data_IF_860245640561
#
_entry.id   IF_860245640561
#
_cell.length_a   1.000
_cell.length_b   1.000
_cell.length_c   1.000
_cell.angle_alpha   90.00
_cell.angle_beta   90.00
_cell.angle_gamma   90.00
#
_symmetry.space_group_name_H-M   'P 1'
#
loop_
_entity.id
_entity.type
_entity.pdbx_description
1 polymer ?
#
# COMPACT_ATOMS: atom_id res chain seq x y z
N UNK A 1 -42.88 30.31 28.72
CA UNK A 1 -41.53 29.51 28.40
C UNK A 1 -39.77 30.98 29.30
N UNK A 2 -38.94 30.43 30.01
CA UNK A 2 -38.02 31.46 30.31
C UNK A 2 -36.76 30.77 29.61
N UNK A 3 -35.92 31.66 29.62
CA UNK A 3 -34.25 31.10 29.28
C UNK A 3 -33.55 31.64 30.02
N UNK A 4 -32.66 30.54 30.43
CA UNK A 4 -31.88 29.83 31.42
C UNK A 4 -30.98 31.48 31.80
N UNK A 5 -30.54 31.93 30.76
CA UNK A 5 -29.49 33.45 30.62
C UNK A 5 -30.06 34.52 30.69
N UNK A 6 -29.78 35.48 30.53
CA UNK A 6 -30.07 36.83 30.70
C UNK A 6 -30.12 37.07 29.15
N UNK A 7 -30.56 37.86 28.35
CA UNK A 7 -30.34 38.54 27.41
C UNK A 7 -29.06 39.64 27.06
N UNK A 8 -28.54 39.46 25.77
CA UNK A 8 -27.47 39.91 25.60
C UNK A 8 -27.19 41.38 26.23
N UNK A 9 -28.66 42.09 25.99
CA UNK A 9 -29.11 43.81 25.75
C UNK A 9 -29.00 44.08 27.30
N UNK A 10 -29.53 43.46 27.79
CA UNK A 10 -29.50 43.59 29.88
C UNK A 10 -28.43 42.90 30.03
N UNK A 11 -27.61 42.29 29.78
CA UNK A 11 -26.28 41.49 30.04
C UNK A 11 -24.99 42.91 29.76
N UNK A 12 -25.15 43.37 28.22
CA UNK A 12 -24.49 44.56 28.32
C UNK A 12 -24.56 45.68 28.67
N UNK A 13 -25.61 45.94 29.45
CA UNK A 13 -26.15 46.95 30.39
C UNK A 13 -25.67 46.90 32.19
N UNK A 14 -25.51 45.31 32.50
CA UNK A 14 -25.20 45.11 33.99
C UNK A 14 -26.64 45.29 34.37
N UNK A 15 -27.58 44.96 33.83
CA UNK A 15 -28.60 45.02 34.71
C UNK A 15 -29.73 43.57 35.07
N UNK A 16 -30.33 43.39 35.67
CA UNK A 16 -31.12 42.35 35.66
C UNK A 16 -32.06 41.75 34.78
N UNK A 17 -32.34 40.86 34.34
CA UNK A 17 -33.26 40.44 33.05
C UNK A 17 -34.12 39.06 33.40
N UNK A 18 -35.51 39.45 33.27
CA UNK A 18 -36.46 39.07 33.03
C UNK A 18 -36.80 37.44 32.59
N UNK A 19 -35.89 37.42 31.69
CA UNK A 19 -35.98 35.98 30.74
C UNK A 19 -37.09 35.27 30.37
N UNK A 20 -37.89 36.52 29.47
CA UNK A 20 -38.73 36.10 28.99
C UNK A 20 -38.64 36.21 26.95
N UNK A 21 -39.04 34.60 26.75
CA UNK A 21 -39.11 34.45 25.32
C UNK A 21 -39.53 34.80 24.41
N UNK A 22 -40.03 35.71 23.47
CA UNK A 22 -39.04 36.24 22.52
C UNK A 22 -38.03 37.33 22.96
N UNK A 23 -38.06 38.52 23.37
CA UNK A 23 -37.67 39.34 24.03
C UNK A 23 -37.87 39.59 26.00
N UNK A 24 -37.21 40.30 26.31
CA UNK A 24 -37.39 40.38 27.29
C UNK A 24 -37.86 41.79 27.87
N UNK A 25 -38.64 41.57 29.10
CA UNK A 25 -39.96 43.15 29.46
C UNK A 25 -38.85 43.66 29.42
N UNK A 26 -37.69 44.16 30.42
CA UNK A 26 -36.69 44.94 30.53
C UNK A 26 -36.63 45.95 28.90
N UNK A 27 -36.00 44.96 27.67
CA UNK A 27 -35.95 45.86 26.90
C UNK A 27 -36.72 46.13 26.07
N UNK A 28 -38.53 45.87 25.81
CA UNK A 28 -39.96 45.85 25.39
C UNK A 28 -39.67 47.63 25.53
N UNK A 29 -40.17 46.87 26.98
CA UNK A 29 -40.52 48.22 28.42
C UNK A 29 -39.79 50.04 28.14
N UNK A 30 -37.92 49.86 27.96
CA UNK A 30 -37.02 50.42 27.32
C UNK A 30 -36.92 51.10 25.97
N UNK A 31 -38.13 50.58 25.36
CA UNK A 31 -37.90 50.59 23.17
C UNK A 31 -36.29 50.36 22.88
N UNK A 32 -35.71 49.57 23.38
CA UNK A 32 -34.16 48.85 23.03
C UNK A 32 -34.61 47.52 22.35
N UNK A 33 -33.37 46.90 21.50
CA UNK A 33 -33.78 45.78 20.51
C UNK A 33 -33.86 44.76 21.37
N UNK A 34 -34.03 43.87 21.36
CA UNK A 34 -33.41 42.58 22.47
C UNK A 34 -32.38 41.78 21.78
N UNK A 35 -31.20 42.00 22.12
CA UNK A 35 -30.32 40.52 20.85
C UNK A 35 -30.33 39.08 21.56
N UNK A 36 -31.32 38.93 21.98
CA UNK A 36 -31.79 37.39 22.41
C UNK A 36 -30.72 36.97 23.63
N UNK A 37 -31.05 35.59 23.47
CA UNK A 37 -30.45 34.91 24.55
C UNK A 37 -29.42 33.97 24.26
N UNK A 38 -29.13 33.92 22.72
CA UNK A 38 -28.37 32.71 22.05
C UNK A 38 -26.69 33.03 22.37
N UNK A 39 -25.72 32.05 21.38
CA UNK A 39 -24.72 32.19 21.73
C UNK A 39 -23.82 33.46 21.11
N UNK A 40 -22.98 34.08 21.69
CA UNK A 40 -22.41 35.31 20.72
C UNK A 40 -20.53 34.88 20.80
N UNK A 41 -20.63 34.82 19.38
CA UNK A 41 -18.83 34.04 19.23
C UNK A 41 -18.15 36.00 19.39
N UNK A 42 -17.36 35.86 20.19
CA UNK A 42 -16.03 37.13 19.95
C UNK A 42 -14.83 36.94 19.45
N UNK A 43 -14.30 37.35 18.80
CA UNK A 43 -13.04 36.89 17.94
C UNK A 43 -11.84 38.18 18.56
N UNK A 44 -10.85 37.41 19.46
CA UNK A 44 -10.41 38.09 20.32
C UNK A 44 -9.03 38.96 19.12
N UNK A 45 -9.21 40.17 19.40
CA UNK A 45 -8.04 41.02 18.47
C UNK A 45 -6.82 40.81 19.46
N UNK A 46 -5.62 41.38 19.03
CA UNK A 46 -4.44 40.90 19.26
C UNK A 46 -4.16 40.95 20.81
N UNK A 47 -3.11 40.30 21.16
CA UNK A 47 -2.84 39.76 22.77
C UNK A 47 -2.21 40.70 23.26
N UNK A 48 -2.99 41.66 24.51
CA UNK A 48 -2.35 42.70 25.27
C UNK A 48 -2.00 41.73 25.95
N UNK A 49 -0.76 41.62 26.36
CA UNK A 49 -0.13 40.59 27.45
C UNK A 49 -0.53 40.84 28.96
N UNK A 50 -1.81 41.45 29.14
CA UNK A 50 -2.20 41.52 30.53
C UNK A 50 -3.76 40.74 31.25
N UNK A 51 -3.76 39.34 30.55
CA UNK A 51 -4.50 38.39 31.27
C UNK A 51 -3.72 36.88 31.19
N UNK A 52 -4.03 36.73 32.61
CA UNK A 52 -3.71 35.78 33.03
C UNK A 52 -4.12 34.47 31.71
N UNK A 53 -3.38 33.59 31.73
CA UNK A 53 -3.91 32.05 30.54
C UNK A 53 -4.81 31.44 31.56
N UNK A 54 -6.10 30.90 31.49
CA UNK A 54 -6.56 29.91 31.73
C UNK A 54 -5.66 28.89 31.98
N UNK A 55 -5.77 27.88 33.25
CA UNK A 55 -4.73 26.54 32.50
C UNK A 55 -6.23 25.87 31.57
N UNK A 56 -5.44 24.60 31.32
CA UNK A 56 -6.35 23.71 30.34
C UNK A 56 -7.25 22.98 31.07
N UNK A 57 -8.54 23.72 30.77
CA UNK A 57 -9.65 22.95 31.31
C UNK A 57 -10.01 22.04 29.78
N UNK A 58 -9.87 20.78 30.18
CA UNK A 58 -10.47 19.76 29.35
C UNK A 58 -12.03 20.21 29.24
N UNK A 59 -11.91 21.12 28.27
CA UNK A 59 -13.74 20.59 27.67
C UNK A 59 -13.58 19.31 26.90
N UNK A 60 -14.30 18.24 27.14
CA UNK A 60 -14.85 17.08 26.55
C UNK A 60 -15.92 17.79 25.32
N UNK A 61 -15.28 17.83 24.36
CA UNK A 61 -16.01 18.25 23.38
C UNK A 61 -16.79 16.69 22.56
N UNK A 62 -18.42 16.73 22.92
CA UNK A 62 -18.84 16.08 22.29
C UNK A 62 -18.23 15.49 21.28
N UNK A 63 -18.16 14.68 20.83
CA UNK A 63 -17.77 14.14 19.38
C UNK A 63 -18.72 13.66 18.68
N UNK A 64 -18.95 13.73 16.84
CA UNK A 64 -19.74 13.89 16.40
C UNK A 64 -20.76 13.06 16.35
N UNK A 65 -22.26 12.82 16.56
CA UNK A 65 -23.20 11.92 15.96
C UNK A 65 -23.38 11.74 15.21
N UNK A 66 -22.32 11.04 14.38
CA UNK A 66 -22.34 10.73 12.87
C UNK A 66 -22.18 9.24 12.94
N UNK A 67 -21.35 8.82 13.64
CA UNK A 67 -21.15 7.35 13.56
C UNK A 67 -22.02 6.60 14.00
N UNK A 68 -23.25 7.15 15.31
CA UNK A 68 -23.85 6.81 15.81
C UNK A 68 -25.28 6.17 14.80
N UNK A 69 -25.10 7.15 13.37
CA UNK A 69 -26.47 6.81 12.49
C UNK A 69 -26.43 5.16 11.50
N UNK A 70 -25.10 4.61 11.85
CA UNK A 70 -25.39 3.75 10.89
C UNK A 70 -26.36 2.77 11.73
N UNK A 71 -27.36 2.42 10.90
CA UNK A 71 -28.66 0.99 11.27
C UNK A 71 -27.88 -0.04 11.94
N UNK A 72 -26.80 -0.45 12.05
CA UNK A 72 -26.09 -1.82 12.59
C UNK A 72 -24.93 -0.99 13.58
N UNK A 73 -24.27 0.07 14.15
CA UNK A 73 -23.39 0.32 15.39
C UNK A 73 -23.92 -0.14 16.44
N UNK A 74 -24.70 0.04 16.57
CA UNK A 74 -24.93 -1.28 17.82
C UNK A 74 -24.73 -2.94 18.36
N UNK A 75 -24.80 -2.86 16.66
CA UNK A 75 -24.37 -4.69 16.52
C UNK A 75 -22.82 -4.68 15.89
N UNK A 76 -21.95 -3.86 15.87
CA UNK A 76 -20.88 -3.37 15.31
C UNK A 76 -19.98 -3.48 16.56
N UNK A 77 -20.45 -2.38 17.93
CA UNK A 77 -20.09 -1.89 18.81
C UNK A 77 -20.13 -3.60 19.97
N UNK A 78 -21.02 -4.04 19.49
CA UNK A 78 -21.40 -5.70 20.05
C UNK A 78 -20.73 -6.90 20.22
N UNK A 79 -19.91 -6.68 19.06
CA UNK A 79 -18.87 -7.42 18.53
C UNK A 79 -17.81 -7.34 19.46
N UNK A 80 -17.07 -8.53 20.23
CA UNK A 80 -16.12 -8.59 20.35
C UNK A 80 -15.06 -9.26 19.64
N UNK A 81 -14.17 -8.69 19.34
CA UNK A 81 -13.18 -9.47 18.35
C UNK A 81 -12.02 -10.30 19.23
N UNK A 82 -11.37 -10.73 18.62
CA UNK A 82 -10.43 -11.49 19.36
C UNK A 82 -9.39 -10.76 20.18
N UNK A 83 -9.23 -9.51 19.71
CA UNK A 83 -7.61 -8.73 20.40
C UNK A 83 -8.34 -8.24 21.47
N UNK A 84 -10.06 -7.83 21.69
CA UNK A 84 -11.06 -7.32 22.46
C UNK A 84 -10.42 -8.54 23.46
N UNK A 85 -10.92 -9.95 23.09
CA UNK A 85 -10.76 -10.96 24.20
C UNK A 85 -9.23 -11.44 24.69
N UNK A 86 -8.16 -11.14 23.54
CA UNK A 86 -6.50 -10.74 24.46
C UNK A 86 -6.56 -9.86 25.46
N UNK A 87 -7.14 -8.95 25.49
CA UNK A 87 -7.03 -7.26 26.42
C UNK A 87 -7.64 -7.66 27.62
N UNK A 88 -8.50 -8.58 27.37
CA UNK A 88 -9.28 -9.05 28.54
C UNK A 88 -8.46 -9.58 29.82
N UNK A 89 -7.69 -10.74 28.76
CA UNK A 89 -7.31 -11.81 29.54
C UNK A 89 -6.09 -11.52 30.20
N UNK A 90 -5.51 -9.94 29.99
CA UNK A 90 -4.53 -9.12 30.98
C UNK A 90 -4.83 -8.23 31.30
N UNK A 91 -4.49 -8.50 33.11
CA UNK A 91 -5.24 -8.16 34.38
C UNK A 91 -4.57 -6.85 34.28
N UNK A 92 -4.43 -5.56 33.46
CA UNK A 92 -3.97 -4.86 33.43
C UNK A 92 -5.00 -3.61 33.45
N UNK A 93 -4.98 -2.99 34.05
CA UNK A 93 -5.72 -1.64 34.93
C UNK A 93 -5.41 -0.52 34.55
N UNK A 94 -5.54 0.53 33.86
CA UNK A 94 -4.83 2.20 33.79
C UNK A 94 -3.81 2.57 32.95
N UNK A 95 -2.97 2.49 33.41
CA UNK A 95 -1.67 3.19 32.37
C UNK A 95 -0.90 1.96 31.51
N UNK A 96 -0.92 0.84 32.33
CA UNK A 96 -0.54 0.16 31.36
C UNK A 96 -1.33 -0.73 30.54
N UNK A 97 -2.69 -0.47 30.26
CA UNK A 97 -3.65 -0.77 29.41
C UNK A 97 -3.34 0.37 28.71
N UNK A 98 -3.20 1.69 29.03
CA UNK A 98 -3.32 2.63 27.75
C UNK A 98 -1.86 2.15 27.02
N UNK A 99 -0.70 1.48 27.69
CA UNK A 99 0.54 1.49 27.07
C UNK A 99 0.29 0.44 26.53
N UNK A 100 -0.29 -0.90 26.76
CA UNK A 100 -0.56 -1.49 25.47
C UNK A 100 -1.71 -1.68 24.36
N UNK A 101 -2.53 -0.90 24.72
CA UNK A 101 -3.34 -0.47 23.22
C UNK A 101 -2.71 0.36 22.62
N UNK A 102 -1.52 1.38 23.06
CA UNK A 102 -0.75 2.19 22.76
C UNK A 102 0.45 1.51 21.56
N UNK A 103 0.66 0.37 22.12
CA UNK A 103 1.47 -0.68 21.18
C UNK A 103 1.02 -1.38 20.48
N UNK A 104 -0.59 -1.23 20.15
CA UNK A 104 -1.31 -1.46 18.82
C UNK A 104 -2.04 -0.42 18.13
N UNK A 105 -1.68 1.09 18.65
CA UNK A 105 -2.30 1.88 17.59
C UNK A 105 -1.22 2.12 17.27
N UNK A 106 -1.06 1.87 15.67
CA UNK A 106 -0.10 2.54 14.39
C UNK A 106 -0.82 3.82 14.67
N UNK A 107 0.29 4.81 14.49
CA UNK A 107 0.18 6.25 14.26
C UNK A 107 -0.74 6.98 15.10
N UNK A 108 0.00 8.06 15.79
CA UNK A 108 -0.67 8.59 16.46
C UNK A 108 -1.91 9.84 15.69
N UNK A 109 -2.89 9.51 15.40
CA UNK A 109 -3.86 10.30 14.79
C UNK A 109 -3.71 12.26 15.77
N UNK A 110 -2.73 12.10 15.48
CA UNK A 110 -3.01 13.69 15.86
C UNK A 110 -3.80 14.70 14.80
N UNK A 111 -4.67 15.38 15.57
CA UNK A 111 -5.29 16.60 14.29
C UNK A 111 -3.85 17.17 13.99
N UNK A 112 -3.32 17.04 12.65
CA UNK A 112 -2.80 18.02 12.66
C UNK A 112 -3.11 18.40 11.57
N UNK A 113 -3.92 19.53 11.70
CA UNK A 113 -5.08 20.54 10.78
C UNK A 113 -4.04 20.85 9.23
N UNK A 114 -3.77 19.63 8.09
CA UNK A 114 -2.57 20.27 7.15
C UNK A 114 -3.91 20.84 6.21
N UNK A 115 -3.42 22.34 6.40
CA UNK A 115 -4.14 23.28 5.41
C UNK A 115 -4.93 22.46 4.11
N UNK A 116 -5.87 22.81 3.96
CA UNK A 116 -6.79 22.10 3.05
C UNK A 116 -6.41 22.23 1.88
N UNK A 117 -5.76 21.15 0.76
CA UNK A 117 -5.76 20.92 -0.27
C UNK A 117 -6.78 21.25 -1.00
N UNK A 118 -6.45 22.56 -2.13
CA UNK A 118 -7.29 23.08 -2.82
C UNK A 118 -6.94 23.45 -4.25
N UNK A 119 -8.12 23.13 -4.80
CA UNK A 119 -7.94 22.80 -6.38
C UNK A 119 -7.61 21.86 -7.09
N UNK A 120 -7.13 22.03 -7.82
CA UNK A 120 -6.09 20.51 -8.87
C UNK A 120 -5.72 19.46 -7.97
N UNK A 121 -4.67 19.81 -6.61
CA UNK A 121 -4.27 18.68 -5.88
C UNK A 121 -4.92 17.46 -4.86
N UNK A 122 -6.29 18.77 -4.84
CA UNK A 122 -7.50 17.83 -3.93
C UNK A 122 -8.00 16.87 -5.36
N UNK A 123 -8.90 17.43 -6.07
CA UNK A 123 -8.80 16.38 -7.16
C UNK A 123 -8.41 14.83 -7.51
N UNK A 124 -7.09 15.17 -7.66
CA UNK A 124 -5.89 14.69 -7.85
C UNK A 124 -5.54 13.66 -6.37
N UNK A 125 -5.61 13.84 -5.26
CA UNK A 125 -5.74 13.18 -4.26
C UNK A 125 -6.93 12.27 -3.90
N UNK A 126 -8.25 13.02 -4.38
CA UNK A 126 -9.67 12.06 -4.29
C UNK A 126 -9.42 11.06 -5.24
N UNK A 127 -9.01 11.19 -6.60
CA UNK A 127 -8.31 10.43 -7.51
C UNK A 127 -7.71 8.87 -7.29
N UNK A 128 -6.47 9.58 -6.27
CA UNK A 128 -5.75 8.66 -5.73
C UNK A 128 -6.55 7.21 -5.19
N UNK A 129 -6.92 8.29 -3.62
CA UNK A 129 -7.73 7.26 -2.98
C UNK A 129 -9.32 6.55 -3.34
N UNK A 130 -9.30 7.24 -4.55
CA UNK A 130 -10.55 6.48 -5.04
C UNK A 130 -10.65 5.46 -6.35
N UNK A 131 -9.13 5.67 -6.69
CA UNK A 131 -9.03 4.69 -8.04
C UNK A 131 -7.56 4.32 -8.27
N UNK A 132 -6.88 5.09 -7.54
CA UNK A 132 -5.43 4.53 -7.57
C UNK A 132 -5.39 2.95 -6.80
N UNK A 133 -5.18 4.08 -5.19
CA UNK A 133 -5.00 2.86 -4.14
C UNK A 133 -5.90 1.69 -4.36
N UNK A 134 -7.06 1.40 -4.82
CA UNK A 134 -7.93 0.47 -5.11
C UNK A 134 -7.04 -0.68 -6.15
N UNK A 135 -6.58 0.12 -7.37
CA UNK A 135 -6.28 -0.03 -8.86
C UNK A 135 -4.63 -0.78 -8.35
N UNK A 136 -4.29 -0.71 -7.76
CA UNK A 136 -2.83 -1.23 -7.38
C UNK A 136 -2.71 -1.95 -5.93
N UNK A 137 -3.75 -2.29 -5.54
CA UNK A 137 -3.83 -4.00 -4.71
C UNK A 137 -4.93 -4.81 -5.21
N UNK A 138 -4.40 -5.75 -4.94
CA UNK A 138 -5.75 -7.07 -5.28
C UNK A 138 -6.83 -7.14 -4.15
N UNK A 139 -6.19 -6.92 -2.85
CA UNK A 139 -7.50 -6.92 -1.50
C UNK A 139 -7.51 -5.36 -0.94
N UNK A 140 -8.92 -5.21 -0.31
CA UNK A 140 -9.01 -3.81 0.10
C UNK A 140 -9.11 -3.79 1.58
N UNK A 141 -9.59 -4.83 2.43
CA UNK A 141 -9.42 -4.74 3.67
C UNK A 141 -8.27 -4.64 4.80
N UNK A 142 -7.21 -4.41 4.18
CA UNK A 142 -5.45 -3.61 4.64
C UNK A 142 -4.86 -3.23 3.45
N UNK A 143 -5.65 -1.97 2.43
CA UNK A 143 -5.06 -1.75 1.48
C UNK A 143 -4.47 -0.83 2.35
N UNK A 144 -2.46 -1.06 2.38
CA UNK A 144 -1.99 -0.28 3.14
C UNK A 144 -1.45 0.97 2.30
N UNK A 145 -1.86 0.98 0.49
CA UNK A 145 -1.64 2.30 -0.10
C UNK A 145 -2.89 3.19 0.40
N UNK A 146 -3.91 3.17 0.74
CA UNK A 146 -4.97 3.87 1.56
C UNK A 146 -4.78 4.13 3.17
N UNK A 147 -4.40 2.89 3.37
CA UNK A 147 -4.58 3.02 4.91
C UNK A 147 -3.38 3.42 5.95
N UNK A 148 -2.19 3.58 4.85
CA UNK A 148 -0.44 3.85 5.75
C UNK A 148 -0.58 5.20 5.01
N UNK A 149 0.04 4.51 3.33
CA UNK A 149 0.39 5.92 2.68
C UNK A 149 -0.19 7.49 2.71
N UNK A 150 -1.52 7.36 2.17
CA UNK A 150 -2.26 8.25 2.57
C UNK A 150 -2.30 9.31 3.34
N UNK A 151 -2.50 8.52 4.93
CA UNK A 151 -2.70 9.21 5.94
C UNK A 151 -0.97 10.00 6.25
N UNK A 152 0.24 8.90 5.97
CA UNK A 152 1.78 9.23 6.38
C UNK A 152 1.67 10.64 5.02
N UNK A 153 0.88 10.33 3.97
CA UNK A 153 1.13 11.84 2.89
C UNK A 153 0.40 12.93 3.71
N UNK A 154 -0.83 13.10 4.38
CA UNK A 154 -1.18 14.18 4.83
C UNK A 154 -0.93 14.27 6.53
N UNK A 155 0.09 13.89 7.20
CA UNK A 155 -0.17 13.64 8.55
C UNK A 155 0.50 15.25 8.76
N UNK A 156 1.76 15.36 7.72
CA UNK A 156 2.31 16.56 8.12
C UNK A 156 2.73 17.71 6.84
N UNK A 157 3.17 18.93 7.20
CA UNK A 157 4.19 19.79 6.28
C UNK A 157 5.21 19.70 6.30
N UNK A 158 5.93 18.34 7.26
CA UNK A 158 7.35 17.96 6.96
C UNK A 158 8.01 18.17 5.00
N UNK A 159 9.01 18.27 4.67
CA UNK A 159 9.81 17.90 3.78
C UNK A 159 9.61 16.44 3.22
N UNK A 160 9.73 15.31 4.56
CA UNK A 160 9.41 14.22 3.81
C UNK A 160 7.84 13.97 3.55
N UNK A 161 6.80 14.17 3.94
CA UNK A 161 5.70 14.12 3.87
C UNK A 161 4.92 14.83 2.67
N UNK A 162 5.46 15.63 2.21
CA UNK A 162 5.59 16.45 0.92
C UNK A 162 6.10 15.86 -0.22
N UNK A 163 7.37 15.45 0.19
CA UNK A 163 8.14 14.30 -0.72
C UNK A 163 7.41 12.73 -0.96
N UNK A 164 6.33 12.67 -0.42
CA UNK A 164 5.46 11.29 -0.33
C UNK A 164 4.29 11.78 -0.92
N UNK A 165 3.91 13.08 -1.27
CA UNK A 165 2.14 13.36 -1.74
C UNK A 165 3.00 13.64 -3.00
N UNK A 166 3.39 13.94 -3.21
CA UNK A 166 3.90 14.95 -4.79
C UNK A 166 3.85 13.79 -5.76
N UNK A 167 4.51 12.42 -5.16
CA UNK A 167 4.36 11.59 -6.09
C UNK A 167 2.74 10.78 -6.34
N UNK A 168 2.00 10.48 -5.23
CA UNK A 168 0.64 10.04 -5.38
C UNK A 168 -0.13 11.08 -6.33
N UNK A 169 0.17 12.15 -6.35
CA UNK A 169 -0.59 13.51 -7.26
C UNK A 169 0.28 13.14 -8.93
N UNK A 170 1.37 12.92 -8.76
CA UNK A 170 1.89 12.53 -10.19
C UNK A 170 1.19 11.53 -10.68
N UNK A 171 1.25 10.15 -10.17
CA UNK A 171 0.34 9.47 -10.63
C UNK A 171 -0.94 9.88 -11.16
N UNK A 172 -1.55 10.26 -9.99
CA UNK A 172 -2.93 10.85 -10.06
C UNK A 172 -2.98 11.77 -11.34
N UNK A 173 -2.26 12.80 -11.71
CA UNK A 173 -2.21 13.64 -12.87
C UNK A 173 -1.80 12.94 -14.02
N UNK A 174 -0.82 11.93 -13.77
CA UNK A 174 -0.62 11.35 -15.37
C UNK A 174 -1.82 10.62 -15.61
N UNK A 175 -2.71 10.03 -15.05
CA UNK A 175 -3.76 9.60 -15.53
C UNK A 175 -5.06 10.41 -15.80
N UNK A 176 -5.71 11.62 -14.92
CA UNK A 176 -6.11 12.34 -14.77
C UNK A 176 -6.00 13.29 -15.63
N UNK A 177 -5.19 13.86 -16.37
CA UNK A 177 -4.28 15.57 -16.97
C UNK A 177 -3.69 14.32 -18.19
N UNK A 178 -2.56 15.61 -18.44
CA UNK A 178 -1.34 15.11 -19.49
C UNK A 178 -0.23 14.70 -18.47
N UNK A 179 0.54 14.22 -18.98
CA UNK A 179 2.18 13.85 -18.98
C UNK A 179 3.08 14.80 -18.67
N UNK A 180 2.93 15.66 -19.36
CA UNK A 180 3.71 17.48 -18.79
C UNK A 180 3.02 17.71 -17.46
N UNK A 181 1.66 17.42 -17.11
CA UNK A 181 1.52 17.74 -15.72
C UNK A 181 2.32 17.76 -14.92
N UNK A 182 2.79 16.42 -14.80
CA UNK A 182 3.38 15.36 -13.87
C UNK A 182 4.85 16.03 -13.75
N UNK A 183 5.42 16.63 -14.67
CA UNK A 183 6.92 17.23 -13.99
C UNK A 183 6.93 18.25 -12.76
N UNK A 184 6.16 18.84 -12.78
CA UNK A 184 6.31 19.87 -11.38
C UNK A 184 6.29 18.97 -9.85
N UNK A 185 5.13 17.56 -9.78
CA UNK A 185 5.10 16.90 -8.94
C UNK A 185 6.55 16.18 -9.02
N UNK A 186 6.95 15.49 -9.97
CA UNK A 186 8.13 14.91 -9.52
C UNK A 186 9.44 15.48 -9.65
N UNK A 187 9.49 16.49 -9.76
CA UNK A 187 10.70 17.98 -9.48
C UNK A 187 10.60 17.97 -7.58
N UNK A 188 9.56 18.61 -7.31
CA UNK A 188 9.48 18.75 -5.88
C UNK A 188 9.28 17.19 -5.23
N UNK A 189 9.10 16.63 -5.43
CA UNK A 189 8.80 15.01 -4.78
C UNK A 189 10.79 14.83 -4.31
N UNK A 190 11.40 14.85 -5.62
CA UNK A 190 13.27 14.90 -5.56
C UNK A 190 13.51 16.07 -4.72
N UNK A 191 13.22 17.30 -4.55
CA UNK A 191 13.63 18.01 -3.68
C UNK A 191 13.47 18.11 -2.42
N UNK A 192 12.22 17.92 -2.92
CA UNK A 192 11.52 17.69 -0.69
C UNK A 192 12.57 16.43 -0.12
N UNK A 193 12.43 15.01 -0.87
CA UNK A 193 13.11 14.39 -0.46
C UNK A 193 14.59 14.38 0.07
N UNK A 194 15.35 15.22 -1.09
CA UNK A 194 16.78 15.58 -1.17
C UNK A 194 16.92 16.43 0.19
N UNK A 195 16.08 17.32 0.71
CA UNK A 195 15.84 18.37 1.51
C UNK A 195 15.63 17.90 3.05
N UNK A 196 15.08 16.59 3.06
CA UNK A 196 14.75 15.53 4.09
C UNK A 196 15.93 14.57 4.36
N UNK A 197 16.16 14.45 3.49
CA UNK A 197 17.36 13.08 3.43
C UNK A 197 18.50 13.95 4.47
N UNK A 198 18.87 14.93 3.62
CA UNK A 198 19.96 15.42 4.17
C UNK A 198 19.66 16.38 5.44
N UNK A 199 18.95 16.96 5.95
CA UNK A 199 17.98 17.35 7.07
C UNK A 199 18.68 16.29 8.10
N UNK A 200 17.67 15.04 8.04
CA UNK A 200 18.09 13.82 8.67
C UNK A 200 19.33 13.17 9.30
N UNK A 201 20.80 13.66 8.58
CA UNK A 201 21.95 13.56 8.93
C UNK A 201 22.43 14.25 9.86
N UNK A 202 21.48 15.42 10.18
CA UNK A 202 21.74 16.51 11.11
C UNK A 202 21.18 15.70 12.46
N UNK A 203 19.96 15.72 12.56
CA UNK A 203 19.35 14.85 13.61
C UNK A 203 18.47 13.72 13.18
N UNK A 204 18.67 12.16 13.75
CA UNK A 204 18.15 11.32 13.58
C UNK A 204 16.12 11.53 13.77
N UNK A 205 15.54 11.49 12.44
CA UNK A 205 14.08 11.76 12.22
C UNK A 205 13.58 10.80 12.62
N UNK A 206 12.39 11.19 12.95
CA UNK A 206 11.10 10.17 12.96
C UNK A 206 10.38 9.75 11.59
N UNK A 207 10.79 10.85 10.30
CA UNK A 207 10.36 10.36 9.54
C UNK A 207 10.71 9.45 8.84
N UNK A 208 11.57 8.08 8.78
CA UNK A 208 12.11 7.74 7.78
C UNK A 208 11.14 6.59 7.09
N UNK A 209 9.80 6.62 7.73
CA UNK A 209 8.59 5.62 6.86
C UNK A 209 7.80 6.83 5.75
N UNK A 210 7.61 8.12 5.97
CA UNK A 210 7.85 9.04 5.06
C UNK A 210 8.39 9.04 3.68
N UNK A 211 9.97 8.91 3.80
CA UNK A 211 11.44 9.01 2.82
C UNK A 211 10.97 7.55 2.58
N UNK A 212 11.32 6.37 3.14
CA UNK A 212 10.93 5.19 2.71
C UNK A 212 10.07 4.68 1.22
N UNK A 213 8.36 5.47 2.09
CA UNK A 213 7.18 4.88 1.51
C UNK A 213 7.57 6.39 0.21
N UNK A 214 8.15 7.46 0.00
CA UNK A 214 8.20 8.38 -1.18
C UNK A 214 9.25 8.11 -2.33
N UNK A 215 10.31 7.37 -1.46
CA UNK A 215 10.99 6.37 -2.45
C UNK A 215 10.02 5.31 -3.13
N UNK A 216 9.95 4.64 -2.58
CA UNK A 216 8.79 3.57 -2.59
C UNK A 216 8.10 3.87 -3.96
N UNK A 217 7.19 5.35 -3.63
CA UNK A 217 6.40 5.66 -4.57
C UNK A 217 6.93 6.10 -6.15
N UNK A 218 7.98 7.01 -5.53
CA UNK A 218 8.85 7.01 -6.88
C UNK A 218 9.37 6.07 -7.91
N UNK A 219 9.36 4.50 -7.45
CA UNK A 219 10.19 3.54 -8.16
C UNK A 219 9.16 3.24 -8.25
N UNK A 220 8.01 3.04 -7.73
CA UNK A 220 6.27 2.39 -8.64
C UNK A 220 5.85 3.85 -9.88
N UNK A 221 6.19 4.95 -9.99
CA UNK A 221 6.04 6.22 -10.57
C UNK A 221 6.12 5.40 -12.19
N UNK A 222 7.38 4.59 -11.97
CA UNK A 222 8.14 4.00 -13.46
C UNK A 222 6.96 3.14 -13.93
N UNK A 223 6.14 2.29 -13.00
CA UNK A 223 5.49 1.28 -13.54
C UNK A 223 4.55 2.02 -14.37
N UNK A 224 3.83 3.15 -13.83
CA UNK A 224 2.68 3.85 -14.74
C UNK A 224 3.39 4.88 -16.34
N UNK A 225 4.45 5.44 -16.24
CA UNK A 225 5.39 6.24 -17.39
C UNK A 225 6.31 5.23 -17.72
N UNK A 226 5.88 4.52 -19.16
CA UNK A 226 6.67 3.58 -19.84
C UNK A 226 8.75 4.04 -20.14
N UNK A 227 8.19 5.43 -20.37
CA UNK A 227 9.96 6.39 -20.60
C UNK A 227 10.77 6.48 -18.95
N UNK A 228 10.14 6.51 -18.27
CA UNK A 228 10.87 6.73 -16.54
C UNK A 228 11.23 5.49 -16.62
N UNK A 229 13.21 5.60 -16.84
CA UNK A 229 13.75 4.45 -16.59
C UNK A 229 14.85 4.15 -15.15
N UNK A 230 14.42 5.28 -14.24
CA UNK A 230 15.27 5.17 -12.79
C UNK A 230 14.66 4.90 -11.48
N UNK A 231 13.73 3.85 -11.84
CA UNK A 231 12.89 3.18 -10.91
C UNK A 231 13.90 2.59 -10.08
N UNK A 232 14.65 1.54 -10.66
CA UNK A 232 16.00 1.08 -9.83
C UNK A 232 16.91 1.95 -8.71
N UNK A 233 17.14 2.90 -9.41
CA UNK A 233 17.79 4.56 -8.24
C UNK A 233 16.81 4.36 -7.31
N UNK A 234 15.93 4.59 -7.07
CA UNK A 234 14.45 4.86 -6.81
C UNK A 234 14.42 3.58 -5.26
N UNK A 235 14.62 2.18 -6.00
CA UNK A 235 14.58 0.91 -4.90
C UNK A 235 16.10 1.12 -4.65
N UNK A 236 16.97 1.32 -5.02
CA UNK A 236 18.67 1.13 -4.33
C UNK A 236 18.05 2.37 -3.04
N UNK A 237 17.84 3.18 -3.53
CA UNK A 237 18.04 4.20 -2.12
C UNK A 237 17.13 3.93 -0.73
N UNK A 238 15.62 3.41 -1.18
CA UNK A 238 14.64 2.69 -0.26
C UNK A 238 15.95 1.28 0.18
N UNK A 239 16.61 0.40 -0.63
CA UNK A 239 17.62 -0.29 0.40
C UNK A 239 18.29 -0.13 1.43
N UNK A 240 18.88 1.17 1.04
CA UNK A 240 20.10 1.46 1.84
C UNK A 240 19.47 2.33 3.16
N UNK A 241 18.51 2.97 3.03
CA UNK A 241 17.58 3.64 4.04
C UNK A 241 16.84 2.45 5.18
N UNK A 242 16.76 1.46 4.16
CA UNK A 242 16.13 -0.01 5.44
C UNK A 242 17.61 -0.31 5.88
N UNK A 243 18.65 -0.83 5.42
CA UNK A 243 20.07 -1.23 6.17
C UNK A 243 20.32 -0.80 7.01
N UNK A 244 20.66 0.93 6.83
CA UNK A 244 20.57 2.33 7.53
C UNK A 244 19.78 2.37 9.22
N UNK A 245 18.62 1.95 8.99
CA UNK A 245 17.48 2.26 10.01
C UNK A 245 17.98 0.79 11.07
N UNK A 246 18.01 -0.50 10.11
CA UNK A 246 18.55 -1.75 10.84
C UNK A 246 19.61 -1.38 11.97
N UNK A 247 20.86 -1.09 10.91
CA UNK A 247 22.33 -0.74 11.77
C UNK A 247 22.20 0.35 12.73
N UNK A 248 21.95 1.29 12.91
CA UNK A 248 21.42 2.41 14.06
C UNK A 248 20.58 2.22 14.77
N UNK A 249 19.86 0.61 14.77
CA UNK A 249 18.93 0.21 16.20
C UNK A 249 17.94 1.31 16.18
N UNK A 250 17.66 1.89 15.55
CA UNK A 250 16.39 2.87 15.32
C UNK A 250 15.02 2.23 16.20
N UNK A 251 14.75 3.44 17.39
CA UNK A 251 14.17 2.75 18.36
C UNK A 251 12.68 2.00 17.85
N UNK A 252 12.58 2.77 16.58
CA UNK A 252 11.26 2.27 15.64
C UNK A 252 11.73 1.30 14.59
N UNK A 253 10.81 0.42 14.10
CA UNK A 253 11.36 -0.02 13.20
C UNK A 253 9.99 0.46 11.50
N UNK A 254 10.55 0.28 10.33
CA UNK A 254 9.96 1.13 9.32
C UNK A 254 8.19 -0.54 9.52
N UNK A 255 7.35 0.48 9.18
CA UNK A 255 5.89 0.01 8.93
C UNK A 255 6.12 -1.97 7.74
N UNK A 256 5.32 -2.48 8.95
CA UNK A 256 4.87 -4.14 7.67
C UNK A 256 4.42 -3.85 6.73
N UNK A 257 3.71 -2.77 6.40
CA UNK A 257 3.51 -2.77 4.98
C UNK A 257 4.71 -1.91 3.89
N UNK A 258 5.14 -1.16 4.49
CA UNK A 258 6.37 -0.52 3.44
C UNK A 258 7.32 -1.19 3.34
N UNK A 259 8.13 -2.12 4.35
CA UNK A 259 8.91 -3.44 4.12
C UNK A 259 8.28 -4.45 3.73
N UNK A 260 7.42 -5.15 3.79
CA UNK A 260 6.86 -5.91 2.08
C UNK A 260 6.71 -5.62 0.82
N UNK A 261 6.12 -4.45 0.78
CA UNK A 261 5.74 -3.42 -0.49
C UNK A 261 7.50 -3.38 -0.75
N UNK A 262 8.46 -3.06 0.10
CA UNK A 262 9.63 -3.26 -0.42
C UNK A 262 10.24 -4.62 -1.04
N UNK A 263 10.37 -5.18 -0.38
CA UNK A 263 10.42 -6.66 -0.70
C UNK A 263 10.00 -7.31 -1.64
N UNK A 264 8.54 -6.72 -2.41
CA UNK A 264 7.65 -6.95 -3.61
C UNK A 264 8.46 -6.80 -4.72
N UNK A 265 9.17 -5.39 -4.40
CA UNK A 265 9.88 -4.78 -5.48
C UNK A 265 11.64 -5.92 -6.02
N UNK A 266 11.84 -5.87 -4.84
CA UNK A 266 12.91 -6.40 -4.47
C UNK A 266 13.44 -7.54 -4.88
N UNK A 267 11.92 -8.33 -4.37
CA UNK A 267 12.33 -9.94 -5.46
C UNK A 267 12.06 -10.44 -6.78
N UNK A 268 11.06 -9.02 -7.20
CA UNK A 268 10.86 -8.99 -8.87
C UNK A 268 11.96 -8.83 -9.78
N UNK A 269 12.72 -7.64 -8.98
CA UNK A 269 14.15 -7.57 -9.57
C UNK A 269 15.06 -8.31 -9.82
N UNK A 270 15.25 -9.04 -8.60
CA UNK A 270 15.74 -10.29 -8.30
C UNK A 270 15.81 -11.53 -9.85
N UNK A 271 14.11 -11.91 -9.47
CA UNK A 271 13.61 -12.51 -10.18
C UNK A 271 13.94 -12.13 -11.66
N UNK A 272 13.90 -11.23 -12.50
CA UNK A 272 14.70 -10.95 -13.18
C UNK A 272 16.15 -10.65 -13.98
N UNK A 273 16.83 -10.36 -12.66
CA UNK A 273 18.63 -10.58 -13.18
C UNK A 273 19.08 -11.44 -12.01
N UNK A 274 18.79 -12.52 -11.81
CA UNK A 274 19.16 -13.73 -10.74
C UNK A 274 20.87 -13.75 -10.52
N UNK A 275 21.95 -12.92 -11.30
CA UNK A 275 22.87 -13.26 -11.14
C UNK A 275 23.28 -11.55 -10.41
N UNK A 276 22.39 -10.52 -10.20
CA UNK A 276 22.51 -9.69 -9.50
C UNK A 276 22.61 -9.39 -7.88
N UNK A 277 23.71 -9.42 -7.28
CA UNK A 277 23.52 -9.30 -5.76
C UNK A 277 23.88 -10.31 -4.68
N UNK A 278 24.73 -10.87 -3.88
CA UNK A 278 25.07 -11.98 -3.05
C UNK A 278 24.84 -11.85 -1.94
N UNK A 279 24.92 -10.28 -1.53
CA UNK A 279 25.15 -9.61 -0.05
C UNK A 279 23.74 -9.70 1.19
N UNK A 280 23.01 -9.54 0.39
CA UNK A 280 21.65 -9.05 1.35
C UNK A 280 20.64 -9.99 1.38
N UNK A 281 20.63 -11.31 1.33
CA UNK A 281 20.30 -12.82 1.03
C UNK A 281 19.66 -12.58 2.87
N UNK A 282 20.01 -12.71 3.88
CA UNK A 282 19.80 -13.39 5.21
C UNK A 282 18.95 -12.25 5.71
N UNK A 283 18.56 -10.43 4.92
CA UNK A 283 18.27 -9.69 5.03
C UNK A 283 16.64 -9.80 4.99
N UNK A 284 16.16 -10.30 3.21
CA UNK A 284 14.92 -10.48 3.14
C UNK A 284 14.47 -11.71 4.20
N UNK A 285 15.10 -12.77 4.41
CA UNK A 285 14.56 -13.81 5.04
C UNK A 285 14.22 -13.21 6.55
N UNK A 286 15.40 -12.55 7.22
CA UNK A 286 14.92 -12.24 8.70
C UNK A 286 13.42 -10.96 8.55
N UNK A 287 13.00 -10.70 7.67
CA UNK A 287 12.25 -9.54 7.57
C UNK A 287 11.08 -10.48 7.07
N UNK A 288 10.70 -10.88 6.45
CA UNK A 288 9.34 -11.84 6.09
C UNK A 288 9.31 -12.39 7.05
N UNK A 289 9.74 -13.06 8.03
CA UNK A 289 9.70 -13.92 9.27
C UNK A 289 9.31 -12.63 10.90
N UNK A 290 9.70 -11.49 11.04
CA UNK A 290 8.76 -11.00 11.56
C UNK A 290 7.54 -10.72 11.67
N UNK A 291 6.73 -11.20 10.67
CA UNK A 291 4.94 -11.09 11.17
C UNK A 291 4.47 -12.22 12.08
N UNK A 292 4.20 -12.62 13.19
CA UNK A 292 3.10 -13.76 13.95
C UNK A 292 2.12 -13.37 13.76
N UNK A 293 1.63 -12.95 11.96
CA UNK A 293 0.27 -13.26 10.96
C UNK A 293 0.13 -14.63 10.19
N UNK A 294 -0.54 -15.02 10.14
CA UNK A 294 -0.85 -16.09 9.17
C UNK A 294 -0.47 -15.79 7.79
N UNK A 295 0.48 -16.40 7.31
CA UNK A 295 1.24 -16.34 6.49
C UNK A 295 0.44 -16.80 5.60
N UNK A 296 -0.85 -17.54 5.29
CA UNK A 296 -1.72 -18.25 4.39
C UNK A 296 -2.65 -16.76 3.58
N UNK A 297 -2.68 -16.12 4.67
CA UNK A 297 -3.73 -14.80 4.05
C UNK A 297 -3.05 -14.05 3.08
N UNK A 298 -3.63 -14.00 2.01
CA UNK A 298 -3.54 -12.82 0.70
C UNK A 298 -2.88 -11.27 1.46
N UNK A 299 -1.46 -10.73 0.43
CA UNK A 299 -1.40 -9.67 1.06
C UNK A 299 -1.66 -8.71 -0.64
N UNK A 300 -2.49 -7.33 -0.16
CA UNK A 300 -3.04 -6.80 -1.21
C UNK A 300 -2.14 -6.25 -2.27
N UNK A 301 -0.89 -5.53 -1.85
CA UNK A 301 0.72 -5.00 -2.49
C UNK A 301 1.19 -6.29 -2.88
N UNK A 302 1.09 -7.71 -2.47
CA UNK A 302 1.52 -8.32 -2.94
C UNK A 302 1.13 -9.19 -4.49
N UNK A 303 -0.07 -9.20 -3.97
CA UNK A 303 -0.92 -9.80 -4.78
C UNK A 303 -1.46 -11.76 -4.20
N UNK A 304 -0.62 -11.62 -3.57
CA UNK A 304 -0.31 -13.31 -2.98
C UNK A 304 -0.31 -13.02 -1.48
N UNK A 305 -0.36 -14.32 -0.57
CA UNK A 305 0.10 -14.56 0.63
C UNK A 305 1.53 -14.81 1.15
N UNK A 306 2.15 -14.08 1.95
CA UNK A 306 3.91 -14.42 2.13
C UNK A 306 3.83 -15.53 2.29
N UNK A 307 3.19 -16.39 2.52
CA UNK A 307 4.30 -17.71 2.23
C UNK A 307 4.09 -18.00 0.89
N UNK A 308 3.23 -17.57 -0.56
CA UNK A 308 3.65 -17.39 -1.47
C UNK A 308 4.96 -17.10 -2.35
N UNK A 309 4.59 -15.68 -1.71
CA UNK A 309 5.88 -14.89 -1.66
C UNK A 309 7.65 -15.62 -1.64
N UNK A 310 7.68 -15.83 -0.29
CA UNK A 310 8.71 -17.07 0.28
C UNK A 310 9.19 -17.87 -0.96
N UNK A 311 7.77 -18.63 -1.55
CA UNK A 311 8.52 -19.60 -2.18
C UNK A 311 8.82 -19.03 -3.75
N UNK A 312 8.48 -17.81 -4.11
CA UNK A 312 8.77 -17.38 -5.12
C UNK A 312 10.46 -16.51 -5.71
N UNK A 313 10.63 -16.35 -3.77
CA UNK A 313 11.96 -15.81 -3.43
C UNK A 313 12.99 -17.31 -3.36
N UNK A 314 12.56 -18.14 -3.04
CA UNK A 314 13.39 -19.42 -2.65
C UNK A 314 13.42 -20.23 -4.65
N UNK A 315 12.47 -19.86 -5.38
CA UNK A 315 12.53 -20.10 -7.05
C UNK A 315 13.89 -19.34 -7.32
N UNK A 316 13.92 -17.75 -6.96
CA UNK A 316 14.54 -17.24 -7.81
C UNK A 316 15.92 -17.31 -7.40
N UNK A 317 16.33 -17.83 -5.93
CA UNK A 317 17.66 -18.08 -5.58
C UNK A 317 18.29 -19.48 -5.98
N UNK A 318 17.28 -20.61 -6.58
CA UNK A 318 17.19 -21.42 -6.89
C UNK A 318 18.12 -21.86 -8.38
N UNK A 319 17.36 -20.28 -8.99
CA UNK A 319 17.93 -20.19 -10.38
C UNK A 319 19.33 -19.77 -10.78
N UNK A 320 19.20 -18.73 -9.35
CA UNK A 320 20.54 -17.88 -9.42
C UNK A 320 21.83 -19.09 -9.30
N UNK A 321 21.35 -19.63 -7.88
CA UNK A 321 22.44 -20.60 -7.73
C UNK A 321 23.14 -21.55 -8.87
N UNK A 322 21.74 -21.89 -9.10
CA UNK A 322 21.58 -22.84 -10.68
C UNK A 322 22.46 -22.16 -11.74
N UNK A 323 22.71 -20.92 -12.39
CA UNK A 323 23.14 -19.81 -13.50
C UNK A 323 24.94 -20.01 -12.51
N UNK A 324 25.45 -20.72 -11.61
CA UNK A 324 26.76 -20.17 -11.45
C UNK A 324 26.75 -21.73 -10.88
N UNK A 325 26.24 -23.04 -10.94
CA UNK A 325 26.67 -24.24 -10.92
C UNK A 325 26.90 -25.09 -12.13
N UNK A 326 29.16 -24.61 -12.09
CA UNK A 326 29.74 -25.70 -13.04
C UNK A 326 30.02 -26.87 -12.18
N UNK A 327 29.97 -27.99 -12.72
CA UNK A 327 29.99 -29.00 -11.80
C UNK A 327 29.26 -29.70 -11.39
N UNK A 328 28.61 -31.23 -11.24
CA UNK A 328 28.26 -32.32 -10.33
C UNK A 328 28.09 -32.61 -8.77
N UNK A 329 28.66 -31.54 -8.44
CA UNK A 329 28.77 -31.92 -6.52
C UNK A 329 27.38 -31.59 -5.67
N UNK A 330 27.24 -30.01 -6.55
CA UNK A 330 25.94 -28.95 -6.06
C UNK A 330 24.68 -29.28 -6.74
N UNK A 331 24.74 -30.21 -7.96
CA UNK A 331 23.15 -30.96 -8.33
C UNK A 331 22.52 -31.69 -7.44
N UNK A 332 22.90 -32.31 -6.54
CA UNK A 332 22.37 -33.18 -5.13
C UNK A 332 21.18 -32.57 -4.82
N UNK A 333 21.98 -31.11 -4.14
CA UNK A 333 21.56 -29.79 -3.20
C UNK A 333 20.62 -29.26 -3.39
N UNK A 334 21.15 -28.78 -4.92
CA UNK A 334 20.19 -27.95 -5.51
C UNK A 334 18.73 -28.56 -6.25
N UNK A 335 18.63 -30.40 -6.18
CA UNK A 335 17.62 -31.07 -6.59
C UNK A 335 17.02 -32.00 -5.31
N UNK A 336 17.40 -31.19 -4.32
CA UNK A 336 16.27 -31.88 -2.82
C UNK A 336 15.83 -30.48 -2.14
N UNK A 337 16.51 -28.87 -2.53
CA UNK A 337 15.23 -27.73 -2.28
C UNK A 337 14.63 -27.50 -3.67
N UNK A 338 14.37 -27.88 -4.93
CA UNK A 338 13.44 -28.42 -5.79
C UNK A 338 12.14 -29.18 -5.09
N UNK A 339 12.99 -30.78 -4.76
CA UNK A 339 11.80 -31.38 -4.47
C UNK A 339 11.04 -30.60 -2.94
N UNK A 340 11.44 -30.21 -1.75
CA UNK A 340 10.58 -29.58 -0.83
C UNK A 340 9.97 -28.30 -1.15
N UNK A 341 10.38 -27.57 -1.96
CA UNK A 341 9.98 -26.44 -2.84
C UNK A 341 8.54 -26.70 -3.02
N UNK A 342 8.92 -27.88 -4.67
CA UNK A 342 7.42 -28.21 -5.17
C UNK A 342 6.49 -28.86 -4.15
N UNK A 343 7.13 -29.99 -2.88
CA UNK A 343 6.07 -30.24 -1.89
C UNK A 343 5.43 -29.12 -1.15
N UNK A 344 6.09 -27.74 -0.95
CA UNK A 344 5.92 -26.60 -0.36
C UNK A 344 3.98 -25.86 -0.96
N UNK A 345 4.76 -25.78 -2.55
CA UNK A 345 3.65 -25.18 -3.46
C UNK A 345 2.61 -26.23 -3.70
N UNK A 346 2.13 -27.49 -4.04
CA UNK A 346 1.13 -28.58 -3.83
C UNK A 346 0.41 -28.42 -2.69
N UNK A 347 1.13 -28.39 -1.34
CA UNK A 347 0.21 -28.39 -0.36
C UNK A 347 -0.26 -27.01 0.07
N UNK A 348 0.34 -25.72 -0.28
CA UNK A 348 -0.16 -24.77 0.42
C UNK A 348 -1.36 -24.39 -0.01
N UNK A 349 -2.47 -23.52 0.17
CA UNK A 349 -3.22 -22.99 -0.43
C UNK A 349 -3.48 -21.29 0.73
N UNK A 350 -3.98 -20.83 0.14
CA UNK A 350 -4.26 -19.47 0.14
C UNK A 350 -5.83 -18.80 0.81
N UNK A 351 -6.03 -17.77 1.87
CA UNK A 351 -7.16 -17.17 2.28
C UNK A 351 -7.14 -15.76 1.85
N UNK A 352 -8.01 -15.20 1.55
CA UNK A 352 -8.55 -13.82 2.39
C UNK A 352 -8.98 -13.49 3.64
N UNK A 353 -8.36 -12.23 3.60
CA UNK A 353 -8.99 -11.64 4.91
C UNK A 353 -10.30 -11.78 5.24
N UNK A 354 -10.76 -11.86 6.59
CA UNK A 354 -11.87 -12.49 7.36
C UNK A 354 -12.72 -10.91 6.62
N UNK A 355 -11.86 -9.53 6.71
CA UNK A 355 -12.86 -8.68 6.81
C UNK A 355 -12.98 -7.91 5.06
N UNK A 356 -12.31 -8.19 4.53
CA UNK A 356 -12.65 -8.68 2.88
C UNK A 356 -14.32 -8.88 2.67
N UNK A 357 -14.87 -7.60 1.50
CA UNK A 357 -15.38 -7.81 0.87
C UNK A 357 -16.31 -9.06 0.15
N UNK A 358 -17.00 -9.99 0.44
CA UNK A 358 -18.04 -11.00 0.22
C UNK A 358 -18.26 -10.70 -1.36
N UNK A 359 -18.04 -9.77 -2.31
CA UNK A 359 -17.87 -9.20 -3.44
C UNK A 359 -16.52 -9.68 -4.26
N UNK A 360 -15.29 -9.45 -3.80
CA UNK A 360 -14.06 -9.98 -4.04
C UNK A 360 -14.11 -11.37 -4.21
N UNK A 361 -13.84 -11.94 -5.23
CA UNK A 361 -13.74 -13.31 -5.76
C UNK A 361 -12.38 -13.86 -5.66
N UNK A 362 -11.97 -14.77 -4.92
CA UNK A 362 -10.67 -15.45 -4.55
C UNK A 362 -9.81 -15.49 -6.18
N UNK A 363 -10.48 -15.51 -7.38
CA UNK A 363 -9.93 -15.69 -8.49
C UNK A 363 -9.05 -14.96 -9.02
N UNK A 364 -8.32 -13.74 -8.35
CA UNK A 364 -7.17 -12.93 -8.75
C UNK A 364 -5.73 -13.96 -8.08
N UNK A 365 -6.75 -14.07 -7.10
CA UNK A 365 -4.86 -14.64 -5.57
C UNK A 365 -5.14 -16.01 -6.24
N UNK A 366 -6.04 -16.63 -6.50
CA UNK A 366 -5.97 -18.30 -6.78
C UNK A 366 -5.04 -18.10 -8.32
N UNK A 367 -5.55 -17.19 -8.90
CA UNK A 367 -4.49 -17.24 -10.33
C UNK A 367 -3.03 -17.05 -10.07
N UNK A 368 -2.20 -16.30 -8.98
CA UNK A 368 -1.10 -16.12 -8.54
C UNK A 368 -0.56 -17.26 -8.08
N UNK A 369 -1.24 -17.90 -7.05
CA UNK A 369 -0.78 -19.53 -7.10
C UNK A 369 -0.44 -20.17 -7.89
N UNK A 370 -1.97 -20.18 -9.17
CA UNK A 370 -1.68 -21.34 -10.56
C UNK A 370 -0.27 -20.72 -11.30
N UNK A 371 0.16 -19.56 -11.07
CA UNK A 371 1.17 -19.45 -11.78
C UNK A 371 2.94 -19.51 -10.44
N UNK A 372 2.76 -19.64 -9.15
CA UNK A 372 3.81 -20.25 -8.95
C UNK A 372 3.55 -21.57 -9.30
N UNK A 373 2.65 -22.38 -9.49
CA UNK A 373 2.26 -23.96 -9.94
C UNK A 373 3.35 -23.92 -11.12
N UNK A 374 3.47 -23.10 -11.99
CA UNK A 374 4.09 -23.11 -13.31
C UNK A 374 5.24 -22.77 -13.40
N UNK A 375 5.84 -21.94 -12.46
CA UNK A 375 7.12 -21.55 -12.23
C UNK A 375 8.17 -22.05 -11.31
N UNK A 376 7.36 -22.92 -10.17
CA UNK A 376 7.84 -23.88 -9.45
C UNK A 376 8.62 -24.92 -10.19
N UNK A 377 8.21 -25.72 -11.39
CA UNK A 377 8.58 -26.91 -12.02
C UNK A 377 8.97 -26.44 -13.55
N UNK A 378 8.98 -25.39 -14.02
CA UNK A 378 8.93 -25.07 -15.23
C UNK A 378 9.95 -24.63 -15.58
N UNK A 379 11.39 -23.86 -14.82
CA UNK A 379 12.35 -23.50 -15.91
C UNK A 379 13.74 -23.92 -15.23
N UNK A 380 13.56 -25.23 -14.38
CA UNK A 380 15.08 -25.58 -13.55
C UNK A 380 15.09 -26.67 -15.05
N UNK A 381 16.41 -25.65 -15.70
CA UNK A 381 17.16 -26.53 -16.99
C UNK A 381 17.57 -27.70 -16.60
N UNK A 382 17.48 -28.42 -15.22
CA UNK A 382 18.42 -30.08 -14.66
C UNK A 382 17.43 -30.60 -14.87
N UNK A 383 16.31 -30.53 -14.79
CA UNK A 383 15.34 -31.37 -14.10
C UNK A 383 13.52 -31.48 -15.03
N UNK A 384 13.69 -32.30 -15.62
CA UNK A 384 12.26 -31.95 -16.58
C UNK A 384 11.37 -32.67 -15.70
N UNK A 385 10.27 -31.83 -15.28
CA UNK A 385 9.48 -31.83 -14.78
C UNK A 385 8.23 -33.31 -15.64
N UNK A 386 7.17 -33.50 -14.99
CA UNK A 386 6.22 -34.73 -15.92
C UNK A 386 5.33 -33.86 -16.70
N UNK A 387 5.58 -33.81 -17.79
CA UNK A 387 5.15 -33.09 -18.71
C UNK A 387 3.26 -32.94 -18.80
N UNK A 388 2.73 -34.16 -18.43
CA UNK A 388 1.65 -33.91 -17.64
C UNK A 388 0.98 -33.37 -16.84
N UNK A 389 1.95 -33.33 -15.79
CA UNK A 389 1.48 -32.42 -14.63
C UNK A 389 1.67 -30.77 -15.00
N UNK A 390 2.83 -30.73 -15.84
CA UNK A 390 2.91 -28.89 -15.95
C UNK A 390 1.69 -28.78 -17.22
N UNK A 391 1.19 -29.48 -17.59
CA UNK A 391 -0.10 -29.41 -18.74
C UNK A 391 -1.42 -28.95 -17.70
N UNK A 392 -1.05 -29.78 -17.23
CA UNK A 392 -1.90 -29.69 -15.91
C UNK A 392 -2.10 -28.43 -14.93
N UNK A 393 -1.49 -28.04 -14.55
CA UNK A 393 -1.03 -26.90 -14.04
C UNK A 393 -1.16 -25.34 -14.84
N UNK A 394 -0.72 -25.66 -16.30
CA UNK A 394 -1.45 -24.79 -17.52
C UNK A 394 -2.66 -24.81 -17.36
N UNK A 395 -3.31 -25.64 -17.84
CA UNK A 395 -4.70 -25.38 -18.17
C UNK A 395 -5.89 -24.78 -16.94
N UNK A 396 -5.25 -25.16 -15.83
CA UNK A 396 -5.87 -25.12 -14.43
C UNK A 396 -5.26 -23.24 -14.53
N UNK A 397 -4.33 -22.41 -15.02
CA UNK A 397 -3.80 -21.11 -14.50
C UNK A 397 -4.71 -20.71 -16.04
N UNK A 398 -5.04 -21.36 -17.21
CA UNK A 398 -5.61 -20.37 -18.55
C UNK A 398 -7.16 -20.69 -18.13
N UNK A 399 -7.84 -21.68 -17.24
CA UNK A 399 -9.53 -21.51 -16.91
C UNK A 399 -9.23 -20.61 -15.57
N UNK A 400 -8.34 -20.11 -14.80
CA UNK A 400 -8.33 -18.91 -13.70
C UNK A 400 -7.96 -17.48 -14.23
N UNK A 401 -7.26 -17.69 -15.44
CA UNK A 401 -6.90 -16.47 -16.49
C UNK A 401 -8.44 -15.68 -17.38
N UNK A 402 -9.36 -17.14 -17.68
CA UNK A 402 -10.61 -16.13 -17.92
C UNK A 402 -11.61 -15.88 -17.55
N UNK A 403 -11.62 -16.23 -15.87
CA UNK A 403 -12.22 -15.69 -14.41
C UNK A 403 -11.88 -14.98 -14.19
N UNK A 404 -10.50 -14.07 -14.21
CA UNK A 404 -9.92 -12.95 -13.58
C UNK A 404 -10.17 -11.38 -14.45
N UNK A 405 -10.53 -11.72 -15.78
CA UNK A 405 -10.59 -10.70 -16.90
C UNK A 405 -9.62 -9.60 -16.50
N UNK A 406 -9.37 -8.79 -15.70
CA UNK A 406 -8.39 -7.48 -15.01
C UNK A 406 -7.52 -7.90 -14.29
N UNK A 407 -6.27 -8.37 -14.75
CA UNK A 407 -4.93 -8.59 -13.55
C UNK A 407 -4.24 -7.77 -13.14
N UNK A 408 -4.35 -7.72 -11.58
CA UNK A 408 -3.88 -6.59 -10.82
C UNK A 408 -2.59 -6.68 -10.54
N UNK A 409 -1.78 -7.54 -10.83
CA UNK A 409 -0.39 -7.60 -10.88
C UNK A 409 0.14 -8.18 -13.02
N UNK A 410 0.79 -7.82 -13.62
CA UNK A 410 0.96 -7.75 -15.06
C UNK A 410 2.25 -8.88 -14.46
N UNK A 411 2.76 -9.25 -13.81
CA UNK A 411 4.13 -9.89 -13.96
C UNK A 411 3.77 -11.60 -14.62
N UNK A 412 2.53 -12.16 -13.27
CA UNK A 412 1.83 -13.68 -13.83
C UNK A 412 1.56 -13.69 -14.94
N UNK A 413 1.18 -12.75 -15.88
CA UNK A 413 0.47 -12.79 -16.88
C UNK A 413 1.69 -13.03 -18.13
N UNK A 414 2.42 -12.47 -18.06
CA UNK A 414 3.73 -12.38 -18.60
C UNK A 414 4.52 -13.83 -18.71
N UNK A 415 4.27 -14.52 -17.66
CA UNK A 415 4.62 -15.68 -17.33
C UNK A 415 4.12 -16.86 -17.55
N UNK A 416 2.66 -16.76 -18.07
CA UNK A 416 1.68 -17.55 -18.52
C UNK A 416 2.05 -17.33 -20.30
N UNK A 417 2.16 -16.29 -20.57
CA UNK A 417 2.69 -16.21 -22.04
C UNK A 417 3.83 -16.43 -22.66
N UNK A 418 5.12 -16.50 -21.40
CA UNK A 418 6.14 -17.59 -21.81
C UNK A 418 6.12 -19.24 -21.72
N UNK A 419 4.88 -19.22 -21.26
CA UNK A 419 4.50 -20.46 -21.45
C UNK A 419 3.38 -21.12 -22.74
N UNK A 420 2.73 -20.12 -23.51
CA UNK A 420 2.09 -20.48 -24.00
C UNK A 420 2.37 -21.58 -25.34
N UNK A 421 1.56 -22.30 -25.76
CA UNK A 421 1.97 -23.38 -26.50
C UNK A 421 1.16 -23.17 -28.05
N UNK A 422 -0.15 -22.66 -27.67
CA UNK A 422 -1.01 -22.58 -28.99
C UNK A 422 -1.66 -21.63 -29.06
N UNK A 423 -2.17 -20.94 -30.07
CA UNK A 423 -2.55 -19.66 -30.80
C UNK A 423 -3.95 -19.51 -30.03
N UNK A 424 -4.88 -20.38 -29.81
CA UNK A 424 -5.84 -19.98 -28.81
C UNK A 424 -5.84 -19.13 -27.05
N UNK A 425 -4.74 -19.97 -26.53
CA UNK A 425 -3.55 -19.40 -25.29
C UNK A 425 -3.40 -18.16 -25.59
N UNK A 426 -2.68 -17.89 -27.03
CA UNK A 426 -1.96 -16.54 -27.13
C UNK A 426 -2.78 -15.60 -27.08
N UNK A 427 -4.29 -15.97 -28.13
CA UNK A 427 -4.95 -14.65 -28.42
C UNK A 427 -5.91 -14.55 -26.60
N UNK A 428 -6.06 -15.33 -26.07
CA UNK A 428 -6.55 -15.43 -24.55
C UNK A 428 -5.90 -14.27 -23.66
N UNK A 429 -4.56 -14.56 -23.38
CA UNK A 429 -3.59 -13.72 -23.28
C UNK A 429 -3.62 -12.28 -24.07
N UNK A 430 -3.75 -11.79 -25.22
CA UNK A 430 -4.04 -10.55 -25.90
C UNK A 430 -5.09 -9.90 -25.23
N UNK A 431 -5.96 -10.59 -24.86
CA UNK A 431 -7.53 -10.07 -24.85
C UNK A 431 -7.51 -9.70 -23.01
N UNK A 432 -6.79 -10.29 -22.18
CA UNK A 432 -6.50 -9.93 -20.98
C UNK A 432 -6.06 -8.66 -21.36
N UNK A 433 -4.76 -8.47 -21.37
CA UNK A 433 -4.03 -7.71 -21.80
C UNK A 433 -4.57 -6.23 -22.58
N UNK A 434 -5.64 -6.18 -23.43
CA UNK A 434 -6.58 -5.39 -23.61
C UNK A 434 -7.16 -4.97 -22.59
N UNK A 435 -7.90 -5.84 -22.22
CA UNK A 435 -8.60 -5.45 -20.92
C UNK A 435 -7.80 -4.68 -19.68
N UNK A 436 -6.82 -5.07 -19.38
CA UNK A 436 -5.92 -4.38 -18.79
C UNK A 436 -5.71 -3.23 -19.09
N UNK A 437 -5.16 -2.64 -20.20
CA UNK A 437 -4.75 -1.36 -20.64
C UNK A 437 -6.23 -0.45 -20.81
N UNK A 438 -7.29 -0.86 -21.30
CA UNK A 438 -8.27 -0.44 -21.13
C UNK A 438 -8.87 -0.09 -19.56
N UNK A 439 -8.94 -0.52 -18.67
CA UNK A 439 -9.39 -0.47 -17.46
C UNK A 439 -8.29 0.38 -16.67
N UNK A 440 -6.52 -0.06 -16.66
CA UNK A 440 -6.06 -0.11 -16.11
C UNK A 440 -4.55 1.17 -16.73
N UNK A 441 -4.88 1.35 -17.78
CA UNK A 441 -3.86 2.21 -18.65
C UNK A 441 -2.98 2.64 -18.02
N UNK A 442 -1.92 1.27 -17.58
CA UNK A 442 -0.44 1.61 -16.86
C UNK A 442 0.69 1.28 -18.12
N UNK A 443 1.24 1.81 -18.45
CA UNK A 443 2.43 1.96 -19.27
C UNK A 443 3.34 0.90 -20.02
N UNK A 444 3.31 -0.15 -18.48
CA UNK A 444 4.08 -1.48 -18.44
C UNK A 444 3.23 -2.49 -19.37
N UNK A 445 1.65 -2.56 -19.66
CA UNK A 445 1.39 -3.40 -20.10
C UNK A 445 1.64 -3.38 -21.64
N UNK A 446 1.59 -2.17 -22.05
CA UNK A 446 2.58 -2.00 -23.75
C UNK A 446 3.72 -2.45 -23.91
N UNK A 447 4.62 -2.20 -23.06
CA UNK A 447 5.81 -2.68 -23.21
C UNK A 447 6.09 -4.15 -22.88
N UNK A 448 5.17 -4.84 -21.87
CA UNK A 448 4.70 -6.16 -21.69
C UNK A 448 4.70 -6.69 -23.16
N UNK A 449 3.19 -6.34 -23.91
CA UNK A 449 2.37 -7.03 -24.86
C UNK A 449 4.32 -6.83 -25.67
N UNK A 450 4.43 -5.54 -26.42
CA UNK A 450 5.99 -5.86 -27.11
C UNK A 450 6.68 -6.91 -27.12
N UNK A 451 7.24 -7.23 -25.61
CA UNK A 451 7.98 -8.30 -25.60
C UNK A 451 7.60 -9.74 -25.55
N UNK A 452 6.02 -9.91 -25.34
CA UNK A 452 5.41 -10.96 -25.53
C UNK A 452 5.36 -11.47 -26.74
N UNK A 453 4.83 -10.28 -28.07
CA UNK A 453 4.80 -10.68 -29.51
C UNK A 453 6.22 -10.99 -29.97
N UNK A 454 6.96 -10.09 -29.47
CA UNK A 454 8.97 -10.48 -29.99
C UNK A 454 8.88 -11.81 -29.77
N UNK A 455 8.91 -12.47 -28.52
CA UNK A 455 9.26 -13.76 -27.75
C UNK A 455 8.60 -15.01 -28.58
N UNK A 456 6.97 -14.50 -28.64
CA UNK A 456 6.09 -15.68 -29.49
C UNK A 456 7.03 -15.53 -31.57
N UNK A 457 6.90 -14.40 -31.95
CA UNK A 457 7.46 -14.74 -32.88
C UNK A 457 8.58 -15.18 -33.32
N UNK A 458 9.92 -15.13 -32.18
CA UNK A 458 10.95 -15.73 -32.12
C UNK A 458 11.27 -17.07 -31.85
N UNK A 459 10.05 -17.59 -31.01
CA UNK A 459 10.19 -19.11 -31.07
C UNK A 459 9.38 -19.60 -32.46
N UNK A 460 8.39 -19.16 -33.12
CA UNK A 460 7.74 -19.46 -34.19
C UNK A 460 8.89 -19.26 -35.16
N UNK A 461 9.60 -18.75 -35.60
CA UNK A 461 10.95 -18.31 -36.46
C UNK A 461 11.91 -19.52 -36.28
N UNK A 462 12.20 -20.17 -34.78
CA UNK A 462 13.15 -20.99 -34.55
C UNK A 462 12.74 -22.23 -34.49
N UNK A 463 11.13 -22.79 -34.45
CA UNK A 463 10.33 -24.35 -34.76
C UNK A 463 10.39 -23.98 -36.16
N UNK A 464 10.56 -23.35 -37.28
CA UNK A 464 11.19 -23.64 -38.48
C UNK A 464 12.55 -24.29 -38.85
N UNK A 465 13.59 -24.32 -37.75
CA UNK A 465 14.82 -24.48 -37.48
C UNK A 465 15.31 -24.94 -36.54
N UNK A 466 15.76 -26.61 -37.40
CA UNK A 466 15.36 -27.64 -36.26
C UNK A 466 17.12 -27.37 -35.23
N UNK A 467 16.83 -26.53 -34.42
CA UNK A 467 17.87 -25.94 -33.55
C UNK A 467 17.33 -25.26 -32.44
N UNK A 468 16.97 -26.10 -31.19
CA UNK A 468 16.21 -25.52 -29.83
C UNK A 468 17.50 -25.45 -28.63
N UNK A 469 18.27 -23.97 -28.80
CA UNK A 469 18.60 -23.69 -27.73
C UNK A 469 17.55 -22.55 -27.36
N UNK A 470 16.82 -23.25 -26.10
CA UNK A 470 15.87 -21.82 -24.90
C UNK A 470 16.17 -20.85 -24.75
N UNK A 471 15.30 -19.65 -24.64
CA UNK A 471 16.05 -18.33 -24.32
C UNK A 471 16.99 -18.01 -23.42
N UNK A 472 17.41 -17.50 -23.20
CA UNK A 472 19.06 -17.06 -22.24
C UNK A 472 18.64 -15.62 -21.74
N UNK A 473 17.79 -15.17 -20.49
CA UNK A 473 17.43 -14.05 -19.78
C UNK A 473 17.84 -12.96 -19.70
N UNK A 474 19.61 -13.11 -19.85
CA UNK A 474 20.66 -12.51 -19.16
C UNK A 474 21.37 -11.34 -20.40
N UNK A 475 20.54 -11.14 -21.13
CA UNK A 475 20.82 -10.23 -22.25
C UNK A 475 20.16 -9.23 -22.46
#
# INVERSE_FOLDING_TARGET
MKSQKGCWTCKKRKIGCDRNIPSCDNCLRTKRTCLGYGLRLTWPNRPDGRRRKPGPTIHVSQGNQHEARSQYYGRQFLNFTLENIVLARIDVLGIDLLTALAGGLRMDCGLCLHPPLLGQDAILLSYYEKVISPMISTTQARNGFCTEILPMALFSQAASASALRNPLLSISAFRHLSRAATLPYKMNALRQLSDSVTASRCRPSEDVDAQLAACMMMSMQGVFDREEGNWHVHLNEARNMLHFVRLSHAQRPPSAFLVTWFLYYDVLARFTQPTHNEDDDAECHAILHTSEADGSIIVGCLGCSIELFEIIHHISRLRADHAKCIEGYMASTLLQRRVELETKVRKMAQCLDSDEDERVTPSEADANLGYCRIISPGNSFLFATDDATRTTYLKDAFNTLEAVMVASSPWPLFILACESQSEQQRIAILGVLDQMDDVRSIGNILVMRNIIEKLWKQRDLRSGADCSPQLNWSQ
#
